data_IF_508667290705
#
_entry.id   IF_508667290705
#
_cell.length_a   1.000
_cell.length_b   1.000
_cell.length_c   1.000
_cell.angle_alpha   90.00
_cell.angle_beta   90.00
_cell.angle_gamma   90.00
#
_symmetry.space_group_name_H-M   'P 1'
#
loop_
_entity.id
_entity.type
_entity.pdbx_description
1 polymer ?
#
# COMPACT_ATOMS: atom_id res chain seq x y z
N UNK A 1 30.62 21.96 0.70
CA UNK A 1 29.31 21.81 1.92
C UNK A 1 28.49 20.42 1.10
N UNK A 2 28.90 19.22 0.99
CA UNK A 2 27.53 18.28 0.83
C UNK A 2 26.73 18.62 1.18
N UNK A 3 25.29 18.74 0.19
CA UNK A 3 23.47 18.83 1.05
C UNK A 3 24.08 17.80 1.78
N UNK A 4 23.10 17.37 2.91
CA UNK A 4 23.09 16.06 3.30
C UNK A 4 21.42 16.17 2.95
N UNK A 5 21.61 14.30 2.02
CA UNK A 5 20.29 14.13 1.81
C UNK A 5 19.36 13.84 2.60
N UNK A 6 18.50 14.45 2.88
CA UNK A 6 17.60 14.33 4.08
C UNK A 6 16.65 13.19 3.11
N UNK A 7 16.80 11.46 3.95
CA UNK A 7 15.53 10.51 2.66
C UNK A 7 14.13 11.14 3.22
N UNK A 8 13.27 11.17 1.96
CA UNK A 8 12.03 12.16 2.33
C UNK A 8 11.00 10.28 1.88
N UNK A 9 9.86 10.21 2.75
CA UNK A 9 9.34 8.83 2.00
C UNK A 9 8.38 9.03 0.60
N UNK A 10 8.53 8.16 -0.08
CA UNK A 10 8.03 8.03 -1.18
C UNK A 10 6.70 7.22 -0.75
N UNK A 11 5.59 7.83 -2.34
CA UNK A 11 4.80 6.92 -1.86
C UNK A 11 4.84 6.06 -3.41
N UNK A 12 4.55 4.87 -3.10
CA UNK A 12 4.27 3.50 -4.40
C UNK A 12 3.17 3.22 -4.09
N UNK A 13 2.46 3.12 -5.62
CA UNK A 13 1.33 2.92 -6.13
C UNK A 13 1.24 1.52 -6.65
N UNK A 14 0.24 0.88 -6.72
CA UNK A 14 0.15 -0.33 -7.32
C UNK A 14 -1.11 -0.58 -7.79
N UNK A 15 -1.33 -0.41 -9.05
CA UNK A 15 -2.95 -1.30 -9.90
C UNK A 15 -2.66 -2.55 -10.50
N UNK A 16 -3.38 -3.67 -10.03
CA UNK A 16 -3.41 -4.89 -10.59
C UNK A 16 -4.79 -4.98 -11.32
N UNK A 17 -4.89 -5.11 -12.26
CA UNK A 17 -5.74 -5.41 -13.03
C UNK A 17 -6.17 -6.87 -13.93
N UNK A 18 -7.02 -7.50 -13.76
CA UNK A 18 -7.36 -8.76 -14.34
C UNK A 18 -7.70 -8.51 -15.76
N UNK A 19 -6.82 -8.64 -16.70
CA UNK A 19 -7.19 -8.13 -18.17
C UNK A 19 -6.23 -7.82 -19.03
N UNK A 20 -6.20 -7.68 -20.40
CA UNK A 20 -5.60 -6.93 -20.86
C UNK A 20 -4.72 -5.61 -20.54
N UNK A 21 -3.85 -5.21 -20.98
CA UNK A 21 -3.00 -3.90 -20.81
C UNK A 21 -3.64 -3.19 -20.86
N UNK A 22 -4.39 -3.10 -22.39
CA UNK A 22 -5.06 -1.66 -23.35
C UNK A 22 -6.00 -1.30 -22.71
N UNK A 23 -6.86 -2.38 -21.88
CA UNK A 23 -7.82 -1.99 -20.74
C UNK A 23 -7.68 -1.30 -19.40
N UNK A 24 -6.17 -1.29 -18.97
CA UNK A 24 -6.17 -0.86 -17.75
C UNK A 24 -5.35 0.42 -18.20
N UNK A 25 -5.88 1.38 -19.29
CA UNK A 25 -5.30 2.66 -19.49
C UNK A 25 -6.32 3.58 -18.89
N UNK A 26 -7.39 3.49 -18.71
CA UNK A 26 -8.39 4.03 -18.51
C UNK A 26 -8.33 4.35 -17.14
N UNK A 27 -8.21 3.47 -16.17
CA UNK A 27 -7.85 3.67 -15.13
C UNK A 27 -6.73 3.71 -14.31
N UNK A 28 -5.49 3.84 -15.06
CA UNK A 28 -3.80 4.04 -14.55
C UNK A 28 -3.84 5.85 -15.11
N UNK A 29 -4.58 6.23 -15.76
CA UNK A 29 -4.50 7.23 -16.65
C UNK A 29 -4.52 8.45 -15.63
N UNK A 30 -5.51 8.55 -14.17
CA UNK A 30 -5.67 9.53 -13.27
C UNK A 30 -4.52 9.59 -12.47
N UNK A 31 -3.77 8.65 -12.44
CA UNK A 31 -2.17 8.48 -11.56
C UNK A 31 -1.15 8.45 -12.58
N UNK A 32 -1.18 8.49 -13.37
CA UNK A 32 -0.51 8.80 -14.93
C UNK A 32 -0.14 10.37 -14.34
N UNK A 33 -1.18 10.67 -14.40
CA UNK A 33 -1.28 12.47 -14.81
C UNK A 33 -0.92 13.06 -13.90
N UNK A 34 -0.64 12.22 -12.65
CA UNK A 34 -0.37 12.72 -11.24
C UNK A 34 1.75 13.64 -11.69
N UNK A 35 1.89 13.01 -12.79
CA UNK A 35 3.41 13.09 -12.98
C UNK A 35 4.34 12.42 -12.10
N UNK A 36 3.97 11.13 -11.97
CA UNK A 36 5.49 10.60 -10.76
C UNK A 36 6.42 9.71 -11.49
N UNK A 37 7.13 10.05 -10.46
CA UNK A 37 9.04 10.15 -10.55
C UNK A 37 9.43 8.85 -11.47
N UNK A 38 8.69 7.64 -11.53
CA UNK A 38 9.01 6.71 -12.11
C UNK A 38 7.26 6.17 -12.34
N UNK A 39 7.27 5.46 -13.53
CA UNK A 39 6.07 4.46 -13.68
C UNK A 39 6.65 3.24 -14.54
N UNK A 40 6.09 1.92 -14.47
CA UNK A 40 6.16 0.86 -14.70
C UNK A 40 4.57 0.18 -15.04
N UNK A 41 4.51 0.09 -16.72
CA UNK A 41 2.86 -0.99 -16.97
C UNK A 41 3.77 -2.10 -17.72
N UNK A 42 3.02 -3.26 -16.63
CA UNK A 42 3.22 -4.52 -17.78
C UNK A 42 2.16 -5.71 -17.01
N UNK A 43 2.46 -6.55 -18.29
CA UNK A 43 1.41 -7.98 -17.91
C UNK A 43 2.13 -8.72 -17.72
N UNK A 44 2.42 -9.69 -16.30
CA UNK A 44 2.73 -10.49 -15.76
C UNK A 44 1.89 -11.65 -15.07
N UNK A 45 2.39 -12.87 -15.24
CA UNK A 45 1.52 -14.05 -14.32
C UNK A 45 1.10 -13.60 -13.38
N UNK A 46 -0.20 -14.32 -12.73
CA UNK A 46 -0.53 -14.09 -11.46
C UNK A 46 0.05 -14.37 -10.40
N UNK A 47 1.05 -15.36 -10.56
CA UNK A 47 2.26 -16.14 -9.53
C UNK A 47 3.10 -15.11 -9.09
N UNK A 48 3.66 -14.41 -10.08
CA UNK A 48 4.54 -13.09 -10.35
C UNK A 48 4.01 -11.48 -9.02
N UNK A 49 3.05 -11.55 -9.00
CA UNK A 49 2.26 -10.47 -8.67
C UNK A 49 2.79 -10.02 -7.23
N UNK A 50 3.36 -11.45 -6.25
CA UNK A 50 3.58 -11.23 -5.18
C UNK A 50 5.02 -10.70 -5.22
N UNK A 51 6.02 -11.16 -5.70
CA UNK A 51 7.13 -10.49 -5.69
C UNK A 51 7.40 -8.69 -6.94
N UNK A 52 6.69 -8.59 -7.45
CA UNK A 52 6.30 -6.73 -7.76
C UNK A 52 5.81 -6.04 -6.39
N UNK A 53 4.91 -6.40 -6.16
CA UNK A 53 4.68 -5.84 -4.58
C UNK A 53 4.90 -6.14 -3.96
N UNK A 54 6.79 -6.46 -3.34
CA UNK A 54 7.43 -6.48 -1.93
C UNK A 54 6.85 -7.28 -1.43
N UNK A 55 6.22 -8.69 -1.32
CA UNK A 55 6.21 -9.42 -1.00
C UNK A 55 6.42 -11.36 -1.60
N UNK A 56 7.40 -11.07 -2.34
CA UNK A 56 8.10 -11.82 -3.02
C UNK A 56 8.98 -12.54 -1.71
N UNK A 57 9.33 -13.78 -1.87
CA UNK A 57 10.17 -14.58 -0.81
C UNK A 57 11.70 -14.13 -0.73
N UNK A 58 12.30 -13.25 -1.06
CA UNK A 58 13.10 -12.64 -1.26
C UNK A 58 13.04 -10.77 -0.70
N UNK A 59 12.35 -10.19 -0.40
CA UNK A 59 11.45 -9.13 -0.20
C UNK A 59 11.70 -9.36 2.06
N UNK A 60 12.29 -7.49 2.18
CA UNK A 60 12.42 -7.98 3.42
C UNK A 60 11.94 -8.61 4.81
N UNK A 61 10.23 -8.27 3.87
CA UNK A 61 8.94 -9.04 5.02
C UNK A 61 9.41 -10.26 5.42
N UNK A 62 9.50 -11.17 4.15
CA UNK A 62 9.89 -12.51 4.33
C UNK A 62 11.35 -12.93 4.80
N UNK A 63 12.63 -12.14 5.03
CA UNK A 63 13.76 -12.50 5.66
C UNK A 63 13.56 -13.10 6.70
N UNK A 64 14.56 -14.08 6.96
CA UNK A 64 14.35 -14.57 8.84
C UNK A 64 15.78 -13.52 9.29
N UNK A 65 14.93 -13.65 10.49
CA UNK A 65 15.78 -12.49 11.38
C UNK A 65 15.07 -10.99 11.47
N UNK A 66 14.28 -10.53 10.56
CA UNK A 66 13.48 -9.61 10.49
C UNK A 66 12.51 -9.54 11.60
N UNK A 67 12.49 -8.68 12.47
CA UNK A 67 11.06 -8.24 13.40
C UNK A 67 10.22 -7.06 12.74
N UNK A 68 8.91 -7.63 12.44
CA UNK A 68 8.14 -6.67 12.00
C UNK A 68 6.94 -6.60 12.94
N UNK A 69 6.60 -5.34 13.61
CA UNK A 69 5.96 -4.91 14.35
C UNK A 69 4.51 -4.02 13.19
N UNK A 70 3.36 -4.69 13.24
CA UNK A 70 2.17 -4.50 12.34
C UNK A 70 1.54 -3.95 13.57
N UNK A 71 0.33 -2.83 12.81
CA UNK A 71 -0.79 -2.43 13.47
C UNK A 71 -1.55 -2.53 13.08
N UNK A 72 -2.65 -2.86 12.33
CA UNK A 72 -3.46 -2.82 11.33
C UNK A 72 -4.51 -2.21 11.82
N UNK A 73 -5.62 -1.46 11.03
CA UNK A 73 -6.31 -0.03 11.24
C UNK A 73 -7.60 -0.56 10.51
N UNK A 74 -8.69 -0.79 10.53
CA UNK A 74 -9.77 -0.81 9.45
C UNK A 74 -10.76 0.21 9.46
N UNK A 75 -10.95 1.06 8.55
CA UNK A 75 -11.57 1.84 8.23
C UNK A 75 -12.56 2.48 6.90
N UNK A 76 -13.74 2.19 7.24
CA UNK A 76 -14.96 2.49 6.03
C UNK A 76 -14.67 3.45 5.25
N UNK A 77 -14.11 4.77 5.70
CA UNK A 77 -13.64 5.57 4.53
C UNK A 77 -12.62 6.31 4.33
N UNK A 78 -12.00 6.98 3.25
CA UNK A 78 -10.54 7.41 3.00
C UNK A 78 -10.55 9.20 3.45
N UNK A 79 -10.04 9.67 3.98
CA UNK A 79 -10.07 10.76 4.81
C UNK A 79 -9.06 11.55 4.54
N UNK A 80 -8.82 11.98 3.48
CA UNK A 80 -7.87 12.66 2.77
C UNK A 80 -6.92 13.63 4.00
N UNK A 81 -7.80 14.14 4.73
CA UNK A 81 -6.99 15.53 5.68
C UNK A 81 -6.31 14.52 6.61
N UNK A 82 -6.94 13.55 7.06
CA UNK A 82 -6.14 12.31 8.23
C UNK A 82 -5.13 11.63 7.61
N UNK A 83 -5.35 11.08 6.01
CA UNK A 83 -3.92 10.70 5.64
C UNK A 83 -2.85 11.34 5.31
N UNK A 84 -2.77 12.98 4.87
CA UNK A 84 -2.29 14.03 5.38
C UNK A 84 -1.03 14.26 6.65
N UNK A 85 -2.24 13.90 7.67
CA UNK A 85 -1.79 14.18 8.60
C UNK A 85 -0.93 12.79 9.28
N UNK A 86 -1.27 12.06 8.64
CA UNK A 86 -0.46 10.22 8.82
C UNK A 86 1.15 10.30 8.37
N UNK A 87 0.99 10.90 6.95
CA UNK A 87 2.33 11.25 5.82
C UNK A 87 3.24 11.72 6.70
N UNK A 88 2.41 13.08 7.28
CA UNK A 88 3.95 14.35 7.62
C UNK A 88 4.47 13.63 8.99
N UNK A 89 3.28 12.97 10.24
CA UNK A 89 3.95 13.01 10.93
C UNK A 89 4.99 11.15 10.89
N UNK A 90 4.77 10.57 9.88
CA UNK A 90 5.82 9.61 9.72
C UNK A 90 6.64 10.24 8.94
N UNK A 91 6.69 11.29 7.84
CA UNK A 91 7.90 11.86 7.54
C UNK A 91 8.90 12.19 8.91
N UNK A 92 8.30 12.68 9.51
CA UNK A 92 9.25 13.67 10.87
C UNK A 92 9.76 12.26 11.55
N UNK A 93 8.90 11.68 11.67
CA UNK A 93 9.56 10.50 12.58
C UNK A 93 10.57 9.53 12.19
N UNK A 94 10.60 9.65 10.43
CA UNK A 94 11.79 9.03 9.64
C UNK A 94 13.08 10.16 10.02
N UNK A 95 12.59 11.21 10.04
CA UNK A 95 13.84 12.36 9.50
C UNK A 95 14.10 12.41 11.59
N UNK A 96 13.67 11.97 12.66
CA UNK A 96 14.48 12.28 13.82
C UNK A 96 15.05 11.30 14.35
N UNK A 97 14.52 10.01 13.53
CA UNK A 97 14.72 8.30 14.03
C UNK A 97 14.88 7.61 12.82
N UNK A 98 16.46 7.88 12.49
CA UNK A 98 16.85 6.95 11.34
C UNK A 98 16.85 5.63 11.21
N UNK A 99 16.98 5.21 12.75
CA UNK A 99 16.50 3.49 13.34
C UNK A 99 15.29 3.20 12.21
N UNK A 100 14.09 4.00 11.77
CA UNK A 100 12.87 3.29 11.45
C UNK A 100 13.13 3.81 9.56
N UNK A 101 14.10 4.33 9.11
CA UNK A 101 14.03 4.25 7.47
C UNK A 101 13.74 3.28 6.94
N UNK A 102 13.49 1.53 7.49
CA UNK A 102 12.80 0.94 6.98
C UNK A 102 11.65 0.70 6.83
N UNK A 103 10.76 1.73 7.57
CA UNK A 103 9.98 1.31 8.32
C UNK A 103 8.69 2.14 6.64
N UNK A 104 7.48 1.52 6.56
CA UNK A 104 5.88 1.71 6.01
C UNK A 104 5.00 1.61 6.17
N UNK A 105 4.19 2.19 5.65
CA UNK A 105 2.38 2.16 6.38
C UNK A 105 2.06 1.90 4.78
N UNK A 106 0.85 1.23 4.57
CA UNK A 106 0.71 0.53 3.72
C UNK A 106 -1.09 1.10 4.03
N UNK A 107 -1.57 1.62 3.08
CA UNK A 107 -3.37 1.94 2.37
C UNK A 107 -3.69 0.48 1.51
N UNK A 108 -4.20 -0.11 1.96
CA UNK A 108 -5.08 -1.03 1.08
C UNK A 108 -6.20 -0.65 0.94
N UNK A 109 -7.08 -0.64 -0.47
CA UNK A 109 -8.70 -0.82 -0.49
C UNK A 109 -8.81 -1.95 -1.00
N UNK A 110 -9.81 -2.67 -0.62
CA UNK A 110 -11.11 -3.95 -0.85
C UNK A 110 -11.86 -3.38 -1.23
N UNK A 111 -13.14 -4.40 -2.09
CA UNK A 111 -14.16 -4.79 -2.31
C UNK A 111 -14.67 -5.30 -1.05
N UNK A 112 -16.00 -4.62 -0.44
CA UNK A 112 -16.85 -5.34 0.78
C UNK A 112 -17.83 -6.19 0.17
N UNK A 113 -17.55 -6.16 -1.45
CA UNK A 113 -19.39 -7.13 -1.68
C UNK A 113 -19.22 -7.88 -1.42
N UNK A 114 -18.42 -8.90 -1.55
CA UNK A 114 -18.02 -10.52 -1.32
C UNK A 114 -18.46 -10.55 -0.08
N UNK A 115 -17.64 -10.22 1.05
CA UNK A 115 -17.77 -10.20 2.69
C UNK A 115 -19.22 -9.97 3.21
N UNK A 116 -20.26 -8.88 2.57
CA UNK A 116 -20.96 -8.38 2.99
C UNK A 116 -22.38 -9.57 2.57
N UNK A 117 -21.83 -9.99 2.18
CA UNK A 117 -22.75 -11.23 1.45
C UNK A 117 -23.17 -12.37 2.44
N UNK A 118 -22.05 -12.54 2.97
CA UNK A 118 -22.00 -13.56 4.36
C UNK A 118 -22.55 -13.21 5.45
N UNK A 119 -23.64 -13.53 6.09
CA UNK A 119 -24.04 -13.05 7.48
C UNK A 119 -23.24 -13.16 8.53
N UNK A 120 -23.45 -11.87 9.45
CA UNK A 120 -22.45 -11.67 10.45
C UNK A 120 -21.97 -12.98 11.39
N UNK A 121 -23.25 -13.25 11.90
CA UNK A 121 -23.16 -14.70 12.61
C UNK A 121 -22.15 -16.04 11.79
N UNK A 122 -22.53 -15.91 10.64
CA UNK A 122 -21.84 -17.32 10.13
C UNK A 122 -20.05 -17.13 9.88
N UNK A 123 -19.53 -16.00 10.23
CA UNK A 123 -17.75 -15.55 10.70
C UNK A 123 -17.49 -15.20 12.05
N UNK A 124 -16.18 -15.30 12.33
CA UNK A 124 -15.68 -14.47 13.25
C UNK A 124 -15.08 -12.75 13.07
N UNK A 125 -15.17 -12.59 11.44
CA UNK A 125 -15.01 -11.40 10.99
C UNK A 125 -16.01 -10.23 10.87
N UNK A 126 -15.55 -9.46 11.77
CA UNK A 126 -16.17 -8.49 12.09
C UNK A 126 -16.19 -6.98 11.04
N UNK A 127 -15.28 -6.65 10.15
CA UNK A 127 -14.72 -5.85 9.52
C UNK A 127 -15.72 -5.66 8.39
N UNK A 128 -16.82 -5.89 8.33
CA UNK A 128 -17.62 -6.60 7.23
C UNK A 128 -18.19 -5.35 6.37
N UNK A 129 -17.90 -3.46 7.43
CA UNK A 129 -18.14 -2.51 6.18
C UNK A 129 -16.53 -1.82 6.43
N UNK A 130 -15.68 -2.53 6.72
CA UNK A 130 -14.25 -1.40 6.24
C UNK A 130 -13.90 -1.78 5.16
N UNK A 131 -13.74 -0.98 3.95
CA UNK A 131 -13.54 -1.68 2.87
C UNK A 131 -12.05 -0.71 2.71
N UNK A 132 -11.54 -0.75 4.08
CA UNK A 132 -9.79 -0.11 3.93
C UNK A 132 -9.17 -0.48 4.90
N UNK A 133 -7.55 -1.02 4.81
CA UNK A 133 -6.64 -1.45 5.62
C UNK A 133 -5.49 -0.47 5.40
N UNK A 134 -5.73 0.03 6.86
CA UNK A 134 -3.86 1.12 7.27
C UNK A 134 -3.27 -0.08 8.01
#
# INVERSE_FOLDING_TARGET
MEATHIPQPVIIYTIIYDGPQSAVHDYSTPIQDLGPLNAVSQEIPYLDIAGLTGNGENDIACQKGATLLRFPIYLESYNVTAMRQVYDAFNQIMVQQPAFNNSFFLVEGYSVQGVQKVPAQDTAFPHRGDNMLL
#
